data_IF_702930027522
#
_entry.id   IF_702930027522
#
_cell.length_a   1.000
_cell.length_b   1.000
_cell.length_c   1.000
_cell.angle_alpha   90.00
_cell.angle_beta   90.00
_cell.angle_gamma   90.00
#
_symmetry.space_group_name_H-M   'P 1'
#
loop_
_entity.id
_entity.type
_entity.pdbx_description
1 polymer ?
#
# COMPACT_ATOMS: atom_id res chain seq x y z
N UNK A 1 -3.07 22.86 0.25
CA UNK A 1 -2.30 21.74 0.88
C UNK A 1 -1.82 20.68 -0.04
N UNK A 2 -0.69 20.33 -0.47
CA UNK A 2 -0.54 18.78 -0.68
C UNK A 2 -1.46 17.88 -0.21
N UNK A 3 -1.96 17.12 -1.68
CA UNK A 3 -2.63 15.47 -0.82
C UNK A 3 -2.04 14.33 -1.60
N UNK A 4 -0.47 14.31 -1.29
CA UNK A 4 0.50 13.63 -1.64
C UNK A 4 -0.27 11.73 -1.33
N UNK A 5 0.41 10.78 -2.39
CA UNK A 5 0.15 9.86 -1.31
C UNK A 5 1.57 9.03 -2.29
N UNK A 6 2.28 7.97 -1.41
CA UNK A 6 3.79 7.59 -1.51
C UNK A 6 3.96 6.46 -1.18
N UNK A 7 4.30 4.99 -2.04
CA UNK A 7 4.83 3.99 -1.78
C UNK A 7 6.44 3.85 -1.60
N UNK A 8 6.70 2.61 -1.05
CA UNK A 8 8.06 2.06 -1.11
C UNK A 8 7.86 0.90 -2.57
N UNK A 9 9.01 0.85 -3.33
CA UNK A 9 9.17 -0.23 -4.22
C UNK A 9 9.28 -1.63 -3.90
N UNK A 10 9.65 -1.98 -2.09
CA UNK A 10 9.59 -2.84 -1.70
C UNK A 10 9.25 -2.67 -0.24
N UNK A 11 8.34 -3.32 0.55
CA UNK A 11 8.03 -3.10 1.66
C UNK A 11 8.70 -3.81 2.79
N UNK A 12 9.65 -4.81 2.54
CA UNK A 12 10.59 -5.30 3.74
C UNK A 12 11.60 -6.47 3.06
N UNK A 13 12.94 -6.83 3.38
CA UNK A 13 13.79 -7.48 3.21
C UNK A 13 14.36 -8.30 4.44
N UNK A 14 14.37 -9.48 4.19
CA UNK A 14 14.45 -10.42 5.44
C UNK A 14 16.11 -10.68 5.31
N UNK A 15 16.63 -10.61 3.98
CA UNK A 15 17.91 -10.67 3.43
C UNK A 15 18.82 -9.31 4.38
N UNK A 16 18.10 -8.05 4.51
CA UNK A 16 18.88 -6.74 5.04
C UNK A 16 18.30 -6.52 6.58
N UNK A 17 17.66 -7.39 7.00
CA UNK A 17 16.48 -7.05 8.38
C UNK A 17 16.09 -6.42 7.99
N UNK A 18 15.33 -5.50 7.27
CA UNK A 18 14.33 -4.89 7.63
C UNK A 18 13.04 -4.68 7.60
N UNK A 19 11.53 -3.97 7.58
CA UNK A 19 10.50 -3.95 7.39
C UNK A 19 10.05 -2.65 7.36
N UNK A 20 8.97 -1.87 6.22
CA UNK A 20 8.52 -0.91 6.87
C UNK A 20 7.17 -0.99 7.03
N UNK A 21 6.30 -0.30 7.98
CA UNK A 21 5.21 -0.38 8.31
C UNK A 21 4.57 1.36 8.21
N UNK A 22 3.07 1.06 8.50
CA UNK A 22 2.50 2.15 8.05
C UNK A 22 2.99 3.19 7.31
N UNK A 23 3.03 4.35 7.71
CA UNK A 23 3.57 5.85 6.88
C UNK A 23 4.74 5.63 6.28
N UNK A 24 5.92 5.12 7.02
CA UNK A 24 7.13 4.33 6.48
C UNK A 24 6.56 3.50 5.18
N UNK A 25 5.79 2.76 5.08
CA UNK A 25 5.81 1.95 4.06
C UNK A 25 4.50 2.13 2.96
N UNK A 26 3.46 3.34 3.35
CA UNK A 26 2.52 3.76 2.36
C UNK A 26 2.05 4.93 3.01
N UNK A 27 2.24 6.15 2.58
CA UNK A 27 1.28 7.13 2.55
C UNK A 27 0.54 7.92 2.43
N UNK A 28 -0.80 7.74 2.53
CA UNK A 28 -2.21 8.27 1.99
C UNK A 28 -2.19 9.68 2.09
N UNK A 29 -3.40 10.63 1.05
CA UNK A 29 -4.11 10.90 0.71
C UNK A 29 -5.02 11.44 2.10
N UNK A 30 -5.37 11.89 3.47
CA UNK A 30 -6.18 11.87 4.03
C UNK A 30 -7.54 11.89 3.89
N UNK A 31 -8.37 11.88 2.29
CA UNK A 31 -8.97 12.15 1.60
C UNK A 31 -9.87 10.83 2.79
N UNK A 32 -9.78 9.62 3.37
CA UNK A 32 -10.11 7.83 3.46
C UNK A 32 -9.84 7.68 5.07
N UNK A 33 -8.99 8.31 5.38
CA UNK A 33 -8.72 7.95 7.05
C UNK A 33 -8.44 7.00 6.69
N UNK A 34 -7.38 5.90 5.89
CA UNK A 34 -6.33 4.58 5.82
C UNK A 34 -5.38 4.52 6.69
N UNK A 35 -4.68 6.02 6.57
CA UNK A 35 -3.13 5.60 7.45
C UNK A 35 -3.11 4.70 8.55
N UNK A 36 -4.55 5.00 9.43
CA UNK A 36 -3.81 4.40 10.89
C UNK A 36 -4.77 3.39 10.55
N UNK A 37 -5.43 2.68 10.02
CA UNK A 37 -5.71 1.26 10.01
C UNK A 37 -4.60 0.08 9.35
N UNK A 38 -4.24 1.08 7.88
CA UNK A 38 -2.87 0.20 7.64
C UNK A 38 -1.86 -0.09 8.37
N UNK A 39 -1.19 1.55 9.52
CA UNK A 39 -0.75 1.08 10.45
C UNK A 39 -1.02 0.42 11.31
N UNK A 40 -1.39 0.07 11.60
CA UNK A 40 -1.95 -1.38 12.73
C UNK A 40 -2.26 -2.51 11.73
N UNK A 41 -2.87 -2.65 11.09
CA UNK A 41 -2.76 -4.02 10.71
C UNK A 41 -1.11 -4.64 9.84
N UNK A 42 -0.65 -3.69 8.93
CA UNK A 42 0.74 -3.92 8.49
C UNK A 42 1.99 -3.92 10.15
N UNK A 43 1.67 -3.54 11.08
CA UNK A 43 2.23 -3.68 12.20
C UNK A 43 2.21 -5.00 12.89
N UNK A 44 0.85 -5.82 12.77
CA UNK A 44 0.37 -7.36 13.11
C UNK A 44 1.30 -7.84 12.19
N UNK A 45 1.06 -8.04 10.71
CA UNK A 45 1.26 -8.77 9.87
C UNK A 45 2.69 -8.85 10.11
N UNK A 46 3.57 -7.75 9.85
CA UNK A 46 5.21 -8.07 10.33
C UNK A 46 5.05 -8.20 11.12
N UNK A 47 4.58 -8.42 12.55
CA UNK A 47 5.56 -8.60 13.53
C UNK A 47 4.91 -10.52 13.65
N UNK A 48 4.00 -11.01 12.82
CA UNK A 48 3.94 -12.26 12.77
C UNK A 48 4.81 -12.86 11.52
N UNK A 49 5.43 -12.25 10.73
CA UNK A 49 6.10 -12.24 9.68
C UNK A 49 7.59 -12.56 10.15
N UNK A 50 7.71 -11.56 10.98
CA UNK A 50 9.34 -11.67 11.86
C UNK A 50 9.16 -12.81 12.89
N UNK A 51 8.25 -12.94 14.08
CA UNK A 51 8.03 -14.10 14.57
C UNK A 51 8.33 -15.74 14.01
N UNK A 52 7.62 -15.53 12.53
CA UNK A 52 8.04 -16.96 12.05
C UNK A 52 9.17 -16.84 11.35
N UNK A 53 9.91 -15.88 11.31
CA UNK A 53 10.95 -15.68 10.82
C UNK A 53 12.39 -16.70 11.38
N UNK A 54 12.20 -16.12 12.80
CA UNK A 54 12.87 -16.12 13.88
C UNK A 54 12.63 -17.04 15.19
N UNK A 55 11.28 -18.04 15.34
CA UNK A 55 10.79 -18.81 16.23
C UNK A 55 10.73 -19.90 15.64
N UNK A 56 9.70 -19.77 14.06
CA UNK A 56 9.70 -20.85 13.57
C UNK A 56 10.12 -21.40 11.96
N UNK A 57 11.35 -20.62 11.97
CA UNK A 57 11.61 -20.86 10.59
C UNK A 57 12.85 -21.92 9.85
N UNK A 58 12.70 -22.56 10.87
CA UNK A 58 13.67 -24.00 10.88
C UNK A 58 12.68 -25.14 10.66
N UNK A 59 11.36 -25.16 10.49
CA UNK A 59 10.58 -26.79 10.41
C UNK A 59 10.24 -26.66 8.85
N UNK A 60 10.76 -25.82 8.24
CA UNK A 60 10.10 -25.96 6.44
C UNK A 60 10.53 -26.63 5.38
N UNK A 61 10.57 -28.05 5.46
CA UNK A 61 11.82 -28.90 4.77
C UNK A 61 10.99 -29.32 3.52
N UNK A 62 9.47 -29.16 3.45
CA UNK A 62 8.60 -29.88 2.48
C UNK A 62 7.96 -28.18 1.72
N UNK A 63 8.30 -27.74 0.13
CA UNK A 63 8.15 -26.92 -0.56
C UNK A 63 6.56 -27.25 -1.41
N UNK A 64 6.09 -27.66 -0.79
CA UNK A 64 4.56 -27.67 -1.01
C UNK A 64 3.94 -26.44 -0.64
N UNK A 65 3.94 -25.43 -2.03
CA UNK A 65 2.93 -24.29 -1.91
C UNK A 65 2.11 -23.59 -0.87
N UNK A 66 2.69 -23.36 0.14
CA UNK A 66 2.88 -22.25 1.50
C UNK A 66 3.19 -21.05 1.08
N UNK A 67 2.23 -20.51 1.73
CA UNK A 67 2.60 -18.56 0.95
C UNK A 67 2.90 -18.21 2.64
N UNK A 68 4.27 -17.33 2.12
CA UNK A 68 4.81 -17.17 3.84
C UNK A 68 4.42 -15.87 4.28
N UNK A 69 4.16 -15.70 5.70
CA UNK A 69 3.87 -14.84 6.11
C UNK A 69 4.60 -13.38 5.82
N UNK A 70 5.80 -13.52 5.48
CA UNK A 70 6.29 -12.00 4.71
C UNK A 70 5.13 -11.74 3.18
N UNK A 71 5.07 -12.82 2.58
CA UNK A 71 4.44 -12.91 0.75
C UNK A 71 3.04 -11.97 1.32
N UNK A 72 2.48 -12.60 2.81
CA UNK A 72 1.09 -12.28 3.10
C UNK A 72 0.89 -10.79 3.40
N UNK A 73 2.07 -10.08 4.16
CA UNK A 73 2.56 -8.72 4.79
C UNK A 73 2.50 -8.07 3.42
N UNK A 74 3.51 -8.44 2.43
CA UNK A 74 3.90 -7.76 1.50
C UNK A 74 2.42 -7.31 0.13
N UNK A 75 2.22 -8.75 0.08
CA UNK A 75 0.45 -8.31 -0.40
C UNK A 75 -0.40 -8.17 0.48
N UNK A 76 -0.45 -7.85 1.55
CA UNK A 76 -1.53 -6.65 1.76
C UNK A 76 -1.33 -5.54 1.61
N UNK A 77 0.31 -4.97 1.93
CA UNK A 77 0.61 -3.26 1.93
C UNK A 77 -0.15 -3.34 -0.02
N UNK A 78 0.19 -3.95 -0.55
CA UNK A 78 0.30 -3.98 -2.44
C UNK A 78 -1.03 -3.64 -2.61
N UNK A 79 -2.04 -4.84 -2.01
CA UNK A 79 -3.93 -5.09 -2.63
C UNK A 79 -4.22 -3.76 -1.77
N UNK A 80 -3.63 -2.98 -0.60
CA UNK A 80 -4.50 -2.08 -0.22
C UNK A 80 -4.14 -0.74 -0.72
N UNK A 81 -2.86 -0.51 -1.27
CA UNK A 81 -2.65 0.67 -1.90
C UNK A 81 -3.09 0.84 -3.63
N UNK A 82 -3.34 -0.51 -4.14
CA UNK A 82 -4.09 -0.53 -5.03
C UNK A 82 -5.61 -0.16 -5.09
N UNK A 83 -5.84 -0.63 -4.16
CA UNK A 83 -7.26 -0.46 -4.06
C UNK A 83 -7.40 1.30 -3.74
N UNK A 84 -6.74 1.37 -2.72
CA UNK A 84 -6.37 2.94 -1.91
C UNK A 84 -6.87 3.92 -4.11
N UNK A 85 -5.55 3.46 -4.49
CA UNK A 85 -5.71 4.21 -5.70
C UNK A 85 -7.15 4.42 -6.59
N UNK A 86 -7.47 3.57 -6.51
CA UNK A 86 -9.24 3.48 -7.42
C UNK A 86 -10.04 4.29 -6.64
N UNK A 87 -9.91 4.21 -4.97
CA UNK A 87 -11.15 4.79 -4.38
C UNK A 87 -10.77 5.98 -4.26
N UNK A 88 -9.68 6.40 -4.38
CA UNK A 88 -9.13 8.04 -4.31
C UNK A 88 -9.45 8.47 -6.16
N UNK A 89 -8.85 7.96 -7.00
CA UNK A 89 -9.58 8.50 -8.67
C UNK A 89 -10.87 8.53 -8.25
N UNK A 90 -11.84 7.87 -7.72
CA UNK A 90 -13.02 7.78 -8.03
C UNK A 90 -13.57 8.57 -7.07
N UNK A 91 -13.16 8.96 -6.14
CA UNK A 91 -13.80 10.54 -5.45
C UNK A 91 -13.47 11.54 -5.85
N UNK A 92 -12.61 11.63 -5.97
CA UNK A 92 -12.08 12.85 -6.99
C UNK A 92 -12.35 13.06 -8.07
N UNK A 93 -12.89 12.43 -9.03
CA UNK A 93 -13.95 12.41 -10.23
C UNK A 93 -15.62 12.65 -9.58
N UNK A 94 -15.74 12.34 -8.51
CA UNK A 94 -16.75 13.11 -8.55
C UNK A 94 -17.32 14.20 -8.50
N UNK A 95 -16.36 15.22 -7.84
CA UNK A 95 -16.91 16.58 -7.84
C UNK A 95 -15.91 17.27 -8.66
N UNK A 96 -17.21 18.08 -9.44
CA UNK A 96 -16.97 18.75 -10.86
C UNK A 96 -17.19 20.56 -10.78
N UNK A 97 -17.76 21.03 -9.15
CA UNK A 97 -18.09 21.89 -9.29
C UNK A 97 -16.55 23.35 -8.83
N UNK A 98 -15.39 22.59 -8.87
CA UNK A 98 -14.61 23.31 -8.93
C UNK A 98 -13.55 23.03 -9.66
N UNK A 99 -13.84 22.77 -10.61
CA UNK A 99 -12.85 21.83 -12.20
C UNK A 99 -11.93 23.08 -12.38
N UNK A 100 -12.09 24.37 -12.49
CA UNK A 100 -11.31 25.65 -12.63
C UNK A 100 -10.42 26.00 -11.54
N UNK A 101 -10.58 25.56 -10.46
CA UNK A 101 -9.21 25.49 -9.35
C UNK A 101 -7.65 24.62 -9.53
N UNK A 102 -6.80 24.99 -9.04
CA UNK A 102 -5.70 24.42 -9.69
C UNK A 102 -5.84 23.13 -8.84
N UNK A 103 -5.81 23.11 -7.67
CA UNK A 103 -6.09 21.65 -6.82
C UNK A 103 -6.98 20.68 -7.48
N UNK A 104 -8.06 20.94 -7.85
CA UNK A 104 -9.02 19.86 -8.59
C UNK A 104 -8.28 19.06 -10.11
N UNK A 105 -7.64 20.34 -11.02
CA UNK A 105 -7.77 20.29 -12.59
C UNK A 105 -6.53 19.31 -12.35
N UNK A 106 -5.45 19.44 -11.73
CA UNK A 106 -4.38 18.46 -11.01
C UNK A 106 -4.76 17.07 -10.95
N UNK A 107 -5.95 17.26 -10.38
CA UNK A 107 -6.71 15.47 -9.86
C UNK A 107 -7.28 14.72 -11.01
N UNK A 108 -8.38 16.08 -11.65
CA UNK A 108 -8.62 14.85 -13.12
C UNK A 108 -7.42 14.80 -14.11
N UNK A 109 -6.86 15.60 -14.51
CA UNK A 109 -5.57 15.67 -15.46
C UNK A 109 -4.73 14.22 -15.36
N UNK A 110 -4.26 13.72 -13.94
CA UNK A 110 -3.36 12.51 -13.97
C UNK A 110 -3.99 11.42 -14.65
N UNK A 111 -5.04 11.18 -14.74
CA UNK A 111 -5.90 10.06 -15.44
C UNK A 111 -5.54 9.86 -16.27
N UNK A 112 -5.09 10.37 -17.20
CA UNK A 112 -4.69 10.17 -18.79
C UNK A 112 -3.64 8.89 -19.06
N UNK A 113 -2.81 8.93 -17.54
CA UNK A 113 -1.55 8.16 -17.99
C UNK A 113 -1.91 6.68 -17.64
N UNK A 114 -2.43 6.38 -16.44
CA UNK A 114 -2.77 5.11 -15.95
C UNK A 114 -4.11 3.85 -17.33
N UNK A 115 -4.70 4.51 -17.52
CA UNK A 115 -5.45 3.90 -18.55
C UNK A 115 -4.79 3.22 -19.85
N UNK A 116 -3.54 3.99 -19.65
CA UNK A 116 -3.19 3.35 -21.48
C UNK A 116 -1.91 2.02 -21.04
N UNK A 117 -1.72 1.99 -19.77
CA UNK A 117 -0.83 0.78 -19.10
C UNK A 117 -1.63 -0.32 -18.99
N UNK A 118 -3.00 -0.74 -19.19
CA UNK A 118 -3.58 -2.30 -18.49
C UNK A 118 -3.92 -2.48 -20.43
N UNK A 119 -3.60 -1.88 -21.33
CA UNK A 119 -3.69 -2.72 -23.17
C UNK A 119 -2.71 -3.10 -23.24
#
# INVERSE_FOLDING_TARGET
>A
MPANSTRLSQFASYENQWMAIGDSAISFDPLSSQGMLTALYSAKLGAEAIFFQYFNGKEITNKENRILPLEVFQQYLENTFNKYMREKEFFYNKERRWNNEVFWKRRHENQSYLNIADD
#
